data_IF_517975362343
#
_entry.id   IF_517975362343
#
_cell.length_a   1.000
_cell.length_b   1.000
_cell.length_c   1.000
_cell.angle_alpha   90.00
_cell.angle_beta   90.00
_cell.angle_gamma   90.00
#
_symmetry.space_group_name_H-M   'P 1'
#
loop_
_entity.id
_entity.type
_entity.pdbx_description
1 polymer ?
#
# COMPACT_ATOMS: atom_id res chain seq x y z
N UNK A 1 1.91 10.13 2.02
CA UNK A 1 2.52 8.65 2.27
C UNK A 1 1.75 8.26 3.15
N UNK A 2 2.31 8.62 4.47
CA UNK A 2 1.50 8.28 5.82
C UNK A 2 -0.45 8.19 5.48
N UNK A 3 -0.53 9.60 5.27
CA UNK A 3 -2.67 9.41 5.25
C UNK A 3 -2.93 8.74 4.44
N UNK A 4 -1.69 8.66 2.97
CA UNK A 4 -2.29 7.70 2.21
C UNK A 4 -2.31 6.07 2.49
N UNK A 5 -1.63 5.66 3.47
CA UNK A 5 -1.92 4.26 3.85
C UNK A 5 -2.48 3.91 5.03
N UNK A 6 -2.95 5.38 5.80
CA UNK A 6 -3.88 5.22 6.71
C UNK A 6 -5.82 5.14 6.00
N UNK A 7 -5.41 6.10 4.93
CA UNK A 7 -6.68 6.01 4.37
C UNK A 7 -6.75 4.85 3.60
N UNK A 8 -6.21 4.07 2.95
CA UNK A 8 -6.10 2.56 2.23
C UNK A 8 -6.48 1.88 3.21
N UNK A 9 -6.06 1.72 4.43
CA UNK A 9 -6.20 0.63 5.56
C UNK A 9 -7.89 1.34 5.83
N UNK A 10 -8.31 2.13 6.16
CA UNK A 10 -9.97 3.00 6.78
C UNK A 10 -10.48 2.13 5.43
N UNK A 11 -10.34 2.68 3.81
CA UNK A 11 -11.11 1.88 2.78
C UNK A 11 -11.82 0.65 2.96
N UNK A 12 -10.56 -0.22 3.68
CA UNK A 12 -10.66 -1.99 3.29
C UNK A 12 -11.78 -2.15 4.77
N UNK A 13 -11.07 -1.74 6.26
CA UNK A 13 -12.10 -1.51 7.54
C UNK A 13 -13.97 -2.13 6.73
N UNK A 14 -14.11 -0.40 5.91
CA UNK A 14 -15.11 -0.23 5.42
C UNK A 14 -15.65 -1.40 4.59
N UNK A 15 -15.07 -1.43 3.66
CA UNK A 15 -15.61 -2.92 2.92
C UNK A 15 -15.53 -4.07 4.14
N UNK A 16 -14.57 -4.08 4.59
CA UNK A 16 -15.35 -5.33 5.50
C UNK A 16 -16.36 -5.53 6.63
N UNK A 17 -17.33 -4.33 6.61
CA UNK A 17 -18.21 -4.05 7.53
C UNK A 17 -19.43 -3.56 6.51
N UNK A 18 -19.22 -3.25 5.38
CA UNK A 18 -20.31 -3.21 4.57
C UNK A 18 -20.30 -5.08 3.31
N UNK A 19 -19.83 -5.97 3.81
CA UNK A 19 -19.33 -6.92 3.30
C UNK A 19 -18.92 -7.14 1.63
N UNK A 20 -17.99 -5.99 1.20
CA UNK A 20 -17.86 -5.84 0.12
C UNK A 20 -16.65 -6.15 -0.58
N UNK A 21 -16.40 -6.57 -1.78
CA UNK A 21 -15.31 -7.10 -2.27
C UNK A 21 -14.62 -8.39 -1.28
N UNK A 22 -14.93 -9.60 -1.50
CA UNK A 22 -14.82 -10.46 -0.35
C UNK A 22 -14.07 -11.49 -1.27
N UNK A 23 -13.23 -12.25 -0.51
CA UNK A 23 -12.49 -13.28 -0.55
C UNK A 23 -12.91 -14.36 -1.38
N UNK A 24 -12.08 -15.32 -1.76
CA UNK A 24 -12.12 -16.84 -2.23
C UNK A 24 -13.57 -17.39 -1.73
N UNK A 25 -13.94 -18.43 -1.69
CA UNK A 25 -14.47 -19.41 -0.97
C UNK A 25 -13.45 -20.47 0.21
N UNK A 26 -13.26 -19.81 1.64
CA UNK A 26 -12.52 -20.81 2.04
C UNK A 26 -12.61 -21.60 3.02
N UNK A 27 -12.08 -22.71 3.58
CA UNK A 27 -12.18 -23.67 4.36
C UNK A 27 -11.14 -23.76 5.62
N UNK A 28 -10.78 -22.80 6.03
CA UNK A 28 -9.64 -22.25 6.79
C UNK A 28 -10.49 -21.63 8.23
N UNK A 29 -9.79 -21.94 9.41
CA UNK A 29 -10.74 -21.45 10.96
C UNK A 29 -11.10 -19.95 10.72
N UNK A 30 -10.23 -18.91 10.30
CA UNK A 30 -10.25 -18.04 10.04
C UNK A 30 -11.51 -17.52 8.91
N UNK A 31 -12.09 -17.88 8.40
CA UNK A 31 -12.95 -17.53 7.54
C UNK A 31 -13.99 -17.00 7.76
N UNK A 32 -14.68 -16.05 7.09
CA UNK A 32 -15.88 -15.57 7.65
C UNK A 32 -16.76 -14.97 6.46
N UNK A 33 -18.72 -15.45 7.11
CA UNK A 33 -19.42 -15.56 6.58
C UNK A 33 -20.12 -13.86 6.32
N UNK A 34 -19.71 -13.51 5.28
CA UNK A 34 -20.61 -12.05 4.71
C UNK A 34 -22.23 -12.56 4.57
N UNK A 35 -22.84 -12.04 5.62
CA UNK A 35 -24.53 -12.21 5.01
C UNK A 35 -24.77 -11.13 4.24
N UNK A 36 -24.46 -9.91 4.14
CA UNK A 36 -24.80 -9.35 2.94
C UNK A 36 -24.33 -9.79 1.25
N UNK A 37 -23.34 -10.07 1.50
CA UNK A 37 -23.08 -10.49 -0.03
C UNK A 37 -23.79 -11.81 -0.69
N UNK A 38 -23.68 -13.22 0.38
CA UNK A 38 -24.38 -14.25 -0.41
C UNK A 38 -25.44 -14.96 0.44
N UNK A 39 -25.92 -13.93 1.35
CA UNK A 39 -26.67 -14.01 2.61
C UNK A 39 -25.50 -15.26 3.26
N UNK A 40 -24.36 -15.03 3.65
CA UNK A 40 -23.64 -15.68 4.50
C UNK A 40 -23.37 -17.24 4.39
N UNK A 41 -24.08 -17.70 3.39
CA UNK A 41 -24.32 -19.53 2.98
C UNK A 41 -22.43 -20.03 3.02
N UNK A 42 -21.54 -18.97 2.35
CA UNK A 42 -20.41 -19.38 2.22
C UNK A 42 -19.11 -19.08 3.19
N UNK A 43 -18.45 -19.62 3.12
CA UNK A 43 -17.47 -18.89 4.04
C UNK A 43 -16.40 -18.74 3.32
N UNK A 44 -15.91 -17.36 3.55
CA UNK A 44 -14.57 -16.70 2.74
C UNK A 44 -13.44 -16.43 3.84
N UNK A 45 -12.52 -15.99 2.23
CA UNK A 45 -11.02 -15.00 3.08
C UNK A 45 -11.57 -13.60 3.59
N UNK A 46 -11.48 -13.08 4.41
CA UNK A 46 -11.46 -11.77 4.52
C UNK A 46 -10.37 -11.02 4.00
N UNK A 47 -10.37 -10.92 2.61
CA UNK A 47 -9.31 -10.17 2.23
C UNK A 47 -9.33 -8.68 2.64
N UNK A 48 -10.28 -8.40 2.82
CA UNK A 48 -10.06 -7.00 3.47
C UNK A 48 -9.18 -6.67 4.35
N UNK A 49 -9.83 -7.62 5.47
CA UNK A 49 -8.86 -7.52 6.98
C UNK A 49 -7.48 -8.05 6.26
N UNK A 50 -7.36 -8.59 5.55
CA UNK A 50 -5.64 -8.86 4.87
C UNK A 50 -5.25 -7.80 4.38
N UNK A 51 -5.88 -7.09 3.66
CA UNK A 51 -5.72 -5.40 2.72
C UNK A 51 -5.26 -4.08 3.90
N UNK A 52 -6.13 -4.33 5.42
CA UNK A 52 -6.04 -3.55 6.69
C UNK A 52 -4.89 -3.81 7.00
N UNK A 53 -4.65 -5.42 7.68
CA UNK A 53 -3.62 -5.74 8.25
C UNK A 53 -1.95 -5.13 7.51
N UNK A 54 -2.25 -5.30 6.45
CA UNK A 54 -0.80 -5.31 5.21
C UNK A 54 -1.00 -3.40 5.28
N UNK A 55 -1.91 -2.54 5.23
CA UNK A 55 -2.04 -1.05 4.98
C UNK A 55 -1.79 -1.01 6.89
N UNK A 56 -1.95 -1.32 7.81
CA UNK A 56 -1.44 -0.83 8.70
C UNK A 56 0.52 -0.90 9.09
N UNK A 57 0.65 -2.49 8.51
CA UNK A 57 2.01 -2.33 8.68
C UNK A 57 3.04 -2.16 7.70
N UNK A 58 2.76 -1.79 6.38
CA UNK A 58 2.93 -0.97 5.40
C UNK A 58 3.20 0.76 6.43
N UNK A 59 2.43 1.26 7.06
CA UNK A 59 2.20 2.30 8.25
C UNK A 59 3.31 2.51 9.06
N UNK A 60 3.45 1.18 9.77
CA UNK A 60 4.24 0.94 10.46
C UNK A 60 5.86 0.96 9.68
N UNK A 61 6.37 0.38 9.18
CA UNK A 61 7.40 0.42 8.16
C UNK A 61 7.83 1.85 7.60
N UNK A 62 6.94 2.31 7.29
CA UNK A 62 6.83 4.10 7.32
C UNK A 62 7.01 5.13 8.51
N UNK A 63 7.01 4.46 9.23
CA UNK A 63 7.05 5.19 10.46
C UNK A 63 8.06 5.11 11.17
N UNK A 64 8.95 3.62 11.05
CA UNK A 64 10.09 3.53 11.40
C UNK A 64 10.95 3.54 10.27
N UNK A 65 11.00 3.86 8.90
CA UNK A 65 11.62 4.35 8.13
C UNK A 65 12.10 5.91 8.53
N UNK A 66 10.89 6.38 8.76
CA UNK A 66 11.07 8.21 9.00
C UNK A 66 12.05 8.04 10.63
N UNK A 67 11.63 7.76 11.31
CA UNK A 67 12.49 7.48 12.27
C UNK A 67 13.99 7.31 12.10
N UNK A 68 14.71 6.31 11.15
CA UNK A 68 15.74 5.80 10.76
C UNK A 68 16.32 7.40 9.96
N UNK A 69 15.50 7.99 9.11
CA UNK A 69 16.25 8.67 8.05
C UNK A 69 16.67 9.69 8.84
N UNK A 70 16.27 10.12 10.05
CA UNK A 70 16.02 11.10 10.94
C UNK A 70 15.56 12.12 10.22
N UNK A 71 14.14 12.01 10.49
CA UNK A 71 12.97 12.81 9.92
C UNK A 71 13.19 13.69 8.65
N UNK A 72 13.52 15.14 9.73
CA UNK A 72 13.56 16.31 8.88
C UNK A 72 14.85 16.39 7.55
N UNK A 73 15.72 15.41 8.12
CA UNK A 73 16.93 15.18 7.59
C UNK A 73 16.63 14.23 6.01
N UNK A 74 15.54 13.78 5.78
CA UNK A 74 15.51 12.88 5.03
C UNK A 74 15.30 12.94 3.80
N UNK A 75 15.92 12.10 2.62
CA UNK A 75 15.97 12.45 1.72
C UNK A 75 14.40 12.95 0.91
N UNK A 76 13.87 13.16 -0.21
CA UNK A 76 12.68 14.07 -0.77
C UNK A 76 12.64 12.66 -1.66
N UNK A 77 10.89 12.79 -1.33
CA UNK A 77 10.64 11.43 -2.33
C UNK A 77 10.90 9.83 -2.01
N UNK A 78 11.59 9.91 -0.89
CA UNK A 78 11.86 8.11 0.04
C UNK A 78 10.50 7.79 0.62
N UNK A 79 9.90 8.66 1.40
CA UNK A 79 8.69 7.83 1.93
C UNK A 79 7.43 7.53 0.63
N UNK A 80 7.60 8.20 -0.41
CA UNK A 80 6.81 8.47 -1.64
C UNK A 80 7.20 7.06 -2.15
N UNK A 81 8.60 6.51 -2.40
CA UNK A 81 8.83 5.35 -3.35
C UNK A 81 8.82 4.27 -2.30
N UNK A 82 8.84 4.48 -0.77
CA UNK A 82 8.67 3.01 0.34
C UNK A 82 7.15 3.12 0.13
N UNK A 83 6.13 3.74 0.28
CA UNK A 83 5.15 3.46 0.28
C UNK A 83 4.20 2.86 -1.36
N UNK A 84 4.42 3.12 -2.41
CA UNK A 84 4.48 2.53 -3.61
C UNK A 84 4.79 1.11 -3.95
N UNK A 85 6.13 1.26 -3.07
CA UNK A 85 7.05 -0.37 -3.48
C UNK A 85 6.18 -1.37 -2.36
N UNK A 86 6.22 -1.19 -1.42
CA UNK A 86 5.66 -2.09 -0.37
C UNK A 86 3.93 -2.22 -0.24
N UNK A 87 3.42 -1.07 -0.45
CA UNK A 87 1.85 -1.03 -0.46
C UNK A 87 1.08 -1.88 -1.71
N UNK A 88 2.15 -1.56 -2.94
CA UNK A 88 1.85 -2.49 -4.51
C UNK A 88 2.29 -3.51 -4.33
N UNK A 89 3.05 -3.91 -3.91
CA UNK A 89 3.45 -5.39 -3.55
C UNK A 89 3.01 -6.10 -2.63
N UNK A 90 2.55 -5.91 -1.51
CA UNK A 90 1.30 -6.21 -0.99
C UNK A 90 -0.13 -6.28 -1.46
N UNK A 91 -0.44 -5.53 -1.81
CA UNK A 91 -1.88 -5.40 -3.10
C UNK A 91 -1.47 -6.59 -3.99
N UNK A 92 -0.73 -6.89 -4.65
CA UNK A 92 0.03 -7.54 -5.55
C UNK A 92 -0.45 -9.00 -4.93
N UNK A 93 0.32 -9.54 -3.78
CA UNK A 93 0.13 -11.12 -3.18
C UNK A 93 -1.44 -10.65 -2.63
N UNK A 94 -1.85 -9.86 -1.87
CA UNK A 94 -3.59 -10.22 -1.30
C UNK A 94 -4.50 -10.64 -2.56
N UNK A 95 -4.44 -9.95 -3.63
CA UNK A 95 -4.90 -10.16 -5.10
C UNK A 95 -5.53 -11.38 -5.17
N UNK A 96 -4.09 -12.63 -5.03
CA UNK A 96 -4.48 -13.93 -5.06
C UNK A 96 -5.24 -14.43 -4.00
N UNK A 97 -5.86 -13.63 -3.40
CA UNK A 97 -6.83 -14.52 -2.13
C UNK A 97 -8.18 -14.03 -2.60
N UNK A 98 -8.45 -12.84 -3.65
CA UNK A 98 -9.60 -12.22 -3.43
C UNK A 98 -10.61 -13.03 -5.19
N UNK A 99 -11.74 -13.40 -4.81
CA UNK A 99 -12.39 -13.61 -5.90
C UNK A 99 -13.11 -12.66 -7.02
N UNK A 100 -12.93 -12.88 -8.12
CA UNK A 100 -13.27 -11.89 -9.26
C UNK A 100 -13.78 -13.02 -10.53
N UNK A 101 -15.23 -13.03 -10.59
CA UNK A 101 -16.06 -12.67 -11.41
C UNK A 101 -16.21 -12.46 -13.18
N UNK A 102 -14.93 -11.92 -13.16
CA UNK A 102 -14.64 -11.17 -14.88
C UNK A 102 -12.91 -11.94 -14.78
N UNK A 103 -13.06 -12.56 -16.02
CA UNK A 103 -12.09 -13.17 -16.80
C UNK A 103 -10.77 -12.84 -15.95
N UNK A 104 -9.61 -13.30 -15.47
CA UNK A 104 -8.32 -13.13 -15.67
C UNK A 104 -8.01 -12.73 -16.92
N UNK A 105 -7.92 -11.10 -17.42
CA UNK A 105 -7.47 -11.18 -18.25
C UNK A 105 -6.72 -11.76 -18.76
N UNK A 106 -6.17 -11.48 -20.28
CA UNK A 106 -5.41 -12.42 -21.61
C UNK A 106 -3.67 -12.46 -20.52
N UNK A 107 -3.28 -13.47 -19.78
CA UNK A 107 -2.59 -13.44 -18.93
C UNK A 107 -2.23 -14.01 -18.04
N UNK A 108 -3.53 -14.51 -17.73
CA UNK A 108 -3.94 -15.31 -16.05
C UNK A 108 -3.41 -14.10 -15.11
N UNK A 109 -3.31 -12.63 -14.70
CA UNK A 109 -2.97 -12.13 -13.87
C UNK A 109 -4.78 -10.96 -14.01
N UNK A 110 -4.75 -10.99 -12.73
CA UNK A 110 -6.37 -10.19 -12.17
C UNK A 110 -6.14 -8.72 -12.58
N UNK A 111 -6.70 -8.19 -12.58
CA UNK A 111 -6.72 -6.34 -13.21
C UNK A 111 -5.87 -5.56 -12.10
N UNK A 112 -6.42 -6.05 -11.04
CA UNK A 112 -6.10 -5.49 -9.80
C UNK A 112 -4.21 -5.32 -9.67
N UNK A 113 -3.81 -7.00 -10.16
CA UNK A 113 -2.51 -6.87 -10.29
C UNK A 113 -1.76 -6.05 -11.25
N UNK A 114 -2.66 -5.97 -12.71
CA UNK A 114 -1.85 -4.86 -13.74
C UNK A 114 -1.92 -3.63 -12.99
N UNK A 115 -2.56 -3.47 -12.41
CA UNK A 115 -2.52 -1.72 -11.33
C UNK A 115 -1.91 -1.94 -10.59
N UNK A 116 -0.97 -2.91 -10.04
CA UNK A 116 -0.09 -2.57 -9.28
C UNK A 116 1.24 -3.08 -9.52
N UNK A 117 1.69 -3.36 -10.71
CA UNK A 117 3.03 -3.50 -11.34
C UNK A 117 3.59 -2.03 -11.66
N UNK A 118 2.94 -1.13 -12.61
CA UNK A 118 2.72 0.95 -12.67
C UNK A 118 3.47 0.66 -11.21
N UNK A 119 2.69 1.52 -10.53
CA UNK A 119 2.98 2.08 -8.84
C UNK A 119 4.10 1.46 -8.04
N UNK A 120 4.05 0.34 -8.26
CA UNK A 120 5.57 -0.64 -8.02
C UNK A 120 6.92 -0.57 -8.97
N UNK A 121 6.46 -0.41 -10.09
CA UNK A 121 7.93 -0.07 -11.28
C UNK A 121 8.28 1.41 -9.96
N UNK A 122 7.12 2.46 -10.05
CA UNK A 122 7.38 3.78 -10.08
C UNK A 122 8.24 4.19 -8.55
N UNK A 123 7.58 3.00 -7.27
CA UNK A 123 7.92 3.22 -6.36
C UNK A 123 9.41 2.78 -6.48
N UNK A 124 9.75 1.75 -6.49
CA UNK A 124 11.48 1.02 -7.11
C UNK A 124 12.32 2.34 -7.63
N UNK A 125 11.81 2.54 -8.63
CA UNK A 125 12.78 3.80 -9.51
C UNK A 125 12.64 5.37 -8.88
N UNK A 126 12.04 5.44 -8.17
CA UNK A 126 12.47 6.73 -7.42
C UNK A 126 12.96 6.72 -6.17
N UNK A 127 13.09 5.07 -5.44
CA UNK A 127 14.11 4.84 -4.43
C UNK A 127 15.26 4.73 -4.81
N UNK A 128 15.68 4.07 -5.89
CA UNK A 128 17.00 4.17 -6.94
C UNK A 128 17.34 6.05 -7.16
N UNK A 129 15.98 6.71 -7.64
CA UNK A 129 17.09 8.05 -8.17
C UNK A 129 17.11 8.71 -6.76
N UNK A 130 16.34 8.40 -5.19
CA UNK A 130 16.53 8.91 -4.11
C UNK A 130 17.88 8.60 -3.49
N UNK A 131 18.49 7.27 -3.78
CA UNK A 131 20.05 7.13 -3.34
C UNK A 131 20.83 7.93 -4.33
N UNK A 132 21.04 8.11 -5.39
CA UNK A 132 21.90 8.78 -6.55
C UNK A 132 21.45 10.16 -6.09
N UNK A 133 20.14 10.51 -5.71
CA UNK A 133 20.38 12.31 -5.17
C UNK A 133 19.63 12.54 -4.05
N UNK A 134 20.68 12.68 -3.34
CA UNK A 134 20.15 12.41 -1.50
C UNK A 134 19.86 14.04 -1.63
N UNK A 135 18.91 14.64 -1.52
CA UNK A 135 18.35 15.84 -1.44
C UNK A 135 17.39 15.94 -0.44
N UNK A 136 17.82 16.47 0.65
CA UNK A 136 16.96 16.75 2.43
C UNK A 136 15.42 16.86 2.14
N UNK A 137 14.78 17.01 2.92
CA UNK A 137 13.49 17.10 2.60
C UNK A 137 13.14 18.41 3.41
N UNK A 138 13.80 18.89 4.30
CA UNK A 138 13.85 19.95 5.47
C UNK A 138 14.17 21.71 4.19
N UNK A 139 13.92 23.05 5.14
CA UNK A 139 13.93 24.43 4.16
C UNK A 139 15.37 23.94 3.82
N UNK A 140 15.65 24.84 2.77
CA UNK A 140 16.61 25.05 1.86
C UNK A 140 18.00 25.95 3.08
N UNK A 141 19.08 26.09 3.46
CA UNK A 141 19.73 27.09 4.02
C UNK A 141 19.63 28.05 3.19
N UNK A 142 19.03 28.66 4.06
CA UNK A 142 19.27 30.10 2.99
C UNK A 142 20.48 30.99 3.91
N UNK A 143 21.38 30.88 2.16
CA UNK A 143 22.59 31.15 2.62
C UNK A 143 22.37 32.97 2.61
N UNK A 144 23.08 33.56 3.91
CA UNK A 144 22.68 34.92 4.24
C UNK A 144 23.63 35.43 2.28
N UNK A 145 23.01 36.21 1.85
CA UNK A 145 24.02 37.03 0.73
C UNK A 145 25.31 37.52 1.01
N UNK A 146 26.10 36.73 0.31
CA UNK A 146 27.80 37.26 1.01
C UNK A 146 28.03 38.80 0.64
N UNK A 147 28.13 39.79 1.94
CA UNK A 147 28.43 40.60 1.61
C UNK A 147 29.70 41.41 1.12
N UNK A 148 29.58 41.79 -0.33
CA UNK A 148 30.53 42.03 -1.03
C UNK A 148 31.26 43.31 0.11
N UNK A 149 32.17 43.06 0.39
CA UNK A 149 32.99 44.49 0.93
C UNK A 149 33.69 45.19 -0.22
#
# INVERSE_FOLDING_TARGET
AMSAAVGAAGIRLGNFLNSEIVGRPAAVPWAVRFTLHDGGVVARHPSQLYEFAMGLSVLGLLILADRLAGREKRPRALMTGLFLTLYFAGRFCVEFFKEYHIDALRGGLTMGQYLSIIPFCCGVALLIWVKQHPTPAGPAKVTPPTRKR
#
